data_IF_665286333693
#
_entry.id   IF_665286333693
#
_cell.length_a   1.000
_cell.length_b   1.000
_cell.length_c   1.000
_cell.angle_alpha   90.00
_cell.angle_beta   90.00
_cell.angle_gamma   90.00
#
_symmetry.space_group_name_H-M   'P 1'
#
loop_
_entity.id
_entity.type
_entity.pdbx_description
1 polymer ?
#
# COMPACT_ATOMS: atom_id res chain seq x y z
N UNK A 1 12.64 -1.71 16.99
CA UNK A 1 11.48 -1.26 17.34
C UNK A 1 10.34 -2.05 16.73
N UNK A 2 10.49 -2.08 15.10
CA UNK A 2 10.21 -3.09 14.17
C UNK A 2 9.88 -4.69 15.06
N UNK A 3 11.03 -4.99 15.18
CA UNK A 3 11.30 -6.53 15.91
C UNK A 3 10.64 -6.63 17.42
N UNK A 4 10.56 -5.52 17.88
CA UNK A 4 9.50 -5.62 19.24
C UNK A 4 7.71 -5.50 18.80
N UNK A 5 7.46 -4.74 17.34
CA UNK A 5 6.14 -4.67 17.44
C UNK A 5 5.91 -5.39 16.78
N UNK A 6 6.29 -6.61 16.02
CA UNK A 6 6.31 -7.48 15.15
C UNK A 6 6.14 -9.11 16.10
N UNK A 7 6.51 -8.99 17.42
CA UNK A 7 6.55 -9.69 17.84
C UNK A 7 5.52 -10.10 18.77
N UNK A 8 4.55 -11.44 18.56
CA UNK A 8 3.51 -11.93 19.25
C UNK A 8 3.98 -13.31 20.10
N UNK A 9 2.99 -13.25 21.30
CA UNK A 9 2.93 -14.47 21.63
C UNK A 9 1.49 -15.08 21.92
N UNK A 10 1.21 -14.56 20.79
CA UNK A 10 0.11 -15.85 19.96
C UNK A 10 0.20 -17.09 19.57
N UNK A 11 -0.06 -18.21 19.35
CA UNK A 11 0.11 -19.49 18.52
C UNK A 11 0.29 -19.12 17.33
N UNK A 12 1.06 -19.57 16.55
CA UNK A 12 1.85 -19.01 15.36
C UNK A 12 0.73 -20.15 14.20
N UNK A 13 -0.04 -19.41 13.76
CA UNK A 13 -0.96 -20.14 12.62
C UNK A 13 0.30 -20.14 11.34
N UNK A 14 0.58 -20.96 10.92
CA UNK A 14 1.09 -21.28 9.62
C UNK A 14 0.09 -22.29 8.18
N UNK A 15 0.46 -21.37 7.81
CA UNK A 15 -0.31 -21.71 6.45
C UNK A 15 0.68 -21.96 4.91
N UNK A 16 1.09 -23.56 4.94
CA UNK A 16 1.64 -23.71 4.11
C UNK A 16 1.91 -22.95 2.57
N UNK A 17 0.63 -22.75 1.91
CA UNK A 17 0.41 -21.75 1.07
C UNK A 17 0.99 -20.51 0.86
N UNK A 18 1.27 -19.85 2.28
CA UNK A 18 1.86 -18.24 2.36
C UNK A 18 3.26 -18.78 2.10
N UNK A 19 3.94 -18.69 1.07
CA UNK A 19 5.27 -18.68 0.34
C UNK A 19 6.16 -17.74 1.10
N UNK A 20 5.72 -16.46 1.50
CA UNK A 20 6.01 -15.16 1.42
C UNK A 20 5.77 -14.63 2.65
N UNK A 21 5.82 -14.08 4.12
CA UNK A 21 5.14 -13.77 4.76
C UNK A 21 5.70 -12.68 6.30
N UNK A 22 5.52 -12.19 7.01
CA UNK A 22 5.81 -11.36 7.92
C UNK A 22 7.48 -12.45 8.47
N UNK A 23 7.90 -13.81 8.33
CA UNK A 23 8.71 -14.38 8.88
C UNK A 23 10.36 -13.90 8.32
N UNK A 24 10.05 -13.35 6.73
CA UNK A 24 11.08 -13.41 6.09
C UNK A 24 11.15 -11.79 5.91
N UNK A 25 11.18 -10.70 6.61
CA UNK A 25 10.83 -9.71 6.45
C UNK A 25 11.58 -8.98 5.54
N UNK A 26 10.41 -9.82 3.78
CA UNK A 26 10.35 -8.93 2.74
C UNK A 26 8.73 -8.27 2.73
N UNK A 27 9.29 -7.59 1.17
CA UNK A 27 8.16 -6.03 1.67
C UNK A 27 6.96 -6.41 0.88
N UNK A 28 6.84 -7.98 0.21
CA UNK A 28 5.03 -8.15 0.02
C UNK A 28 5.33 -9.70 0.52
N UNK A 29 3.38 -9.85 0.87
CA UNK A 29 2.74 -11.43 0.91
C UNK A 29 2.87 -11.71 -0.38
N UNK A 30 2.76 -13.47 -0.20
CA UNK A 30 2.62 -14.26 -1.36
C UNK A 30 2.61 -15.79 -1.13
N UNK A 31 0.83 -15.62 -1.62
CA UNK A 31 0.01 -16.61 -1.81
C UNK A 31 0.22 -17.90 -2.84
N UNK A 32 0.61 -18.78 -2.68
CA UNK A 32 0.17 -20.10 -3.63
C UNK A 32 -1.20 -20.42 -4.18
N UNK A 33 -1.72 -20.50 -5.24
CA UNK A 33 -3.43 -20.81 -5.49
C UNK A 33 -3.51 -21.94 -5.40
N UNK A 34 -2.51 -23.10 -5.64
CA UNK A 34 -2.21 -24.08 -5.90
C UNK A 34 -2.08 -24.75 -7.69
N UNK A 35 -2.13 -23.83 -8.43
CA UNK A 35 -2.04 -23.69 -10.02
C UNK A 35 -0.91 -23.16 -10.74
N UNK A 36 -0.08 -23.17 -10.17
CA UNK A 36 1.08 -22.64 -10.34
C UNK A 36 1.34 -20.78 -10.09
N UNK A 37 0.34 -20.40 -9.88
CA UNK A 37 0.01 -18.86 -9.52
C UNK A 37 0.20 -18.32 -8.68
N UNK A 38 1.02 -17.26 -7.87
CA UNK A 38 1.00 -16.77 -6.62
C UNK A 38 0.19 -15.38 -6.87
N UNK A 39 -0.30 -14.88 -5.74
CA UNK A 39 -0.67 -13.94 -4.88
C UNK A 39 -0.05 -13.39 -4.75
N UNK A 40 0.90 -11.54 -4.95
CA UNK A 40 1.58 -10.94 -4.25
C UNK A 40 0.54 -9.71 -3.67
N UNK A 41 1.01 -9.45 -2.53
CA UNK A 41 0.00 -8.62 -1.86
C UNK A 41 1.27 -7.55 -1.01
N UNK A 42 1.29 -6.08 -0.80
CA UNK A 42 1.88 -5.05 -0.54
C UNK A 42 1.22 -4.17 0.34
N UNK A 43 1.76 -3.48 1.36
CA UNK A 43 0.67 -2.34 1.26
C UNK A 43 2.35 -1.06 1.56
N UNK A 44 1.85 -0.07 1.38
CA UNK A 44 3.19 0.71 2.38
C UNK A 44 2.74 2.47 1.70
N UNK A 45 2.77 3.14 3.38
CA UNK A 45 2.19 4.22 3.38
C UNK A 45 3.24 5.61 3.94
N UNK A 46 3.07 6.45 3.32
CA UNK A 46 3.88 7.71 3.95
C UNK A 46 2.84 8.69 4.73
N UNK A 47 3.49 9.91 5.29
CA UNK A 47 3.38 11.00 5.51
C UNK A 47 3.80 11.72 3.83
N UNK A 48 3.42 13.05 4.01
CA UNK A 48 4.10 13.80 3.30
C UNK A 48 5.13 13.94 3.18
N UNK A 49 6.21 13.53 1.96
CA UNK A 49 7.32 13.48 1.52
C UNK A 49 7.71 14.92 0.89
N UNK A 50 6.41 15.30 -0.05
CA UNK A 50 6.69 16.79 -0.66
C UNK A 50 5.20 17.75 -0.79
N UNK A 51 5.78 18.76 -0.86
CA UNK A 51 4.29 20.15 -0.47
C UNK A 51 3.30 19.75 -2.05
N UNK A 52 3.57 19.46 -2.63
CA UNK A 52 2.70 19.62 -3.93
C UNK A 52 1.63 18.00 -3.78
N UNK A 53 0.41 17.98 -3.33
CA UNK A 53 -0.34 17.52 -2.61
C UNK A 53 -0.71 16.24 -3.89
N UNK A 54 -0.77 16.10 -5.51
CA UNK A 54 -0.56 15.07 -6.62
C UNK A 54 0.72 14.52 -6.54
N UNK A 55 1.96 14.96 -6.47
CA UNK A 55 2.83 14.68 -6.74
C UNK A 55 3.04 13.74 -5.51
N UNK A 56 2.69 13.80 -4.61
CA UNK A 56 2.82 13.04 -2.95
C UNK A 56 2.17 12.29 -3.33
N UNK A 57 1.07 11.90 -4.05
CA UNK A 57 0.00 10.80 -3.90
C UNK A 57 0.53 9.95 -5.10
N UNK A 58 1.27 10.40 -5.79
CA UNK A 58 1.97 9.52 -6.82
C UNK A 58 3.08 8.98 -6.58
N UNK A 59 4.12 9.99 -5.73
CA UNK A 59 5.00 8.62 -5.10
C UNK A 59 4.89 8.25 -4.54
N UNK A 60 4.02 8.01 -3.83
CA UNK A 60 3.31 7.03 -2.50
C UNK A 60 3.07 6.37 -3.32
N UNK A 61 1.80 5.88 -4.38
CA UNK A 61 1.32 4.98 -4.88
C UNK A 61 2.64 4.38 -5.83
N UNK A 62 3.60 5.21 -6.25
CA UNK A 62 4.40 3.98 -6.84
C UNK A 62 5.56 3.31 -6.29
N UNK A 63 5.82 3.76 -4.93
CA UNK A 63 6.42 3.55 -4.40
C UNK A 63 5.70 1.87 -3.61
N UNK A 64 4.42 2.25 -3.33
CA UNK A 64 3.43 0.68 -3.21
C UNK A 64 3.51 0.01 -3.92
N UNK A 65 3.70 0.17 -5.37
CA UNK A 65 3.42 -0.52 -6.69
C UNK A 65 4.74 -1.14 -6.92
N UNK A 66 5.93 -0.27 -6.06
CA UNK A 66 7.41 -0.72 -6.74
C UNK A 66 7.96 -2.48 -6.23
N UNK A 67 7.34 -2.85 -5.05
CA UNK A 67 6.99 -3.87 -3.77
C UNK A 67 6.61 -5.12 -4.96
N UNK A 68 5.53 -4.98 -5.96
CA UNK A 68 5.22 -5.85 -6.96
C UNK A 68 6.40 -6.28 -7.59
N UNK A 69 6.76 -5.14 -8.53
CA UNK A 69 7.52 -5.30 -9.67
C UNK A 69 9.12 -5.84 -8.81
N UNK A 70 9.50 -5.60 -7.85
CA UNK A 70 10.65 -6.11 -7.47
C UNK A 70 10.53 -7.53 -6.96
N UNK A 71 9.46 -8.00 -6.81
CA UNK A 71 8.50 -9.35 -6.64
C UNK A 71 8.96 -10.11 -7.65
N UNK A 72 9.28 -9.67 -9.40
CA UNK A 72 8.74 -10.22 -10.49
C UNK A 72 7.12 -10.18 -10.80
N UNK A 73 6.49 -9.57 -9.83
CA UNK A 73 5.03 -9.73 -10.27
C UNK A 73 4.84 -8.87 -11.40
N UNK A 74 3.48 -9.10 -11.62
CA UNK A 74 2.54 -7.75 -12.19
C UNK A 74 1.05 -7.70 -11.42
N UNK A 75 1.21 -6.05 -11.45
CA UNK A 75 0.14 -5.55 -10.84
C UNK A 75 -1.05 -5.56 -11.12
N UNK A 76 -2.14 -5.98 -10.68
CA UNK A 76 -3.56 -6.03 -11.22
C UNK A 76 -5.01 -5.32 -10.85
N UNK A 77 -4.48 -5.01 -9.56
CA UNK A 77 -5.47 -3.57 -9.23
C UNK A 77 -4.84 -2.96 -8.09
N UNK A 78 -5.70 -1.80 -7.57
CA UNK A 78 -4.76 -0.83 -6.29
C UNK A 78 -5.73 -0.77 -5.30
N UNK A 79 -5.99 -0.44 -4.23
CA UNK A 79 -6.98 0.17 -3.30
C UNK A 79 -6.46 1.19 -2.48
N UNK A 80 -6.70 2.51 -2.26
CA UNK A 80 -6.34 3.44 -1.76
C UNK A 80 -6.33 2.91 -0.26
N UNK A 81 -5.57 3.68 0.48
CA UNK A 81 -5.41 4.03 2.21
C UNK A 81 -5.28 4.98 2.62
N UNK A 82 -6.36 6.43 2.99
CA UNK A 82 -6.23 7.83 3.06
C UNK A 82 -6.67 8.05 4.63
N UNK A 83 -5.61 8.81 5.49
CA UNK A 83 -5.75 9.24 6.64
C UNK A 83 -5.50 10.24 6.45
N UNK A 84 -6.38 11.37 6.27
CA UNK A 84 -6.77 13.16 6.20
C UNK A 84 -7.29 13.95 7.72
N UNK A 85 -6.56 14.82 7.51
CA UNK A 85 -7.37 15.43 9.04
C UNK A 85 -8.17 16.76 8.20
N UNK A 86 -9.73 16.26 8.11
CA UNK A 86 -10.35 16.58 7.88
C UNK A 86 -11.16 18.19 8.07
N UNK A 87 -10.67 18.14 9.62
CA UNK A 87 -10.47 19.51 10.61
C UNK A 87 -9.75 20.81 10.31
N UNK A 88 -8.51 20.62 9.51
CA UNK A 88 -7.30 20.80 9.19
C UNK A 88 -7.14 21.66 7.83
N UNK A 89 -7.44 20.49 6.88
CA UNK A 89 -7.40 20.50 5.52
C UNK A 89 -8.49 20.35 5.00
N UNK A 90 -8.48 21.45 3.69
CA UNK A 90 -9.36 20.99 3.10
C UNK A 90 -9.63 19.78 1.88
N UNK A 91 -11.28 19.22 1.81
CA UNK A 91 -11.21 17.73 0.77
C UNK A 91 -10.40 18.01 -0.70
N UNK A 92 -9.96 19.08 -1.53
CA UNK A 92 -9.71 19.85 -2.38
C UNK A 92 -8.43 19.17 -2.31
N UNK A 93 -7.52 18.85 -1.26
CA UNK A 93 -6.23 18.70 -1.22
C UNK A 93 -5.78 16.73 -0.95
N UNK A 94 -7.32 16.24 -0.45
CA UNK A 94 -7.04 15.31 -0.31
C UNK A 94 -7.70 14.73 -1.64
N UNK A 95 -8.25 15.48 -2.40
CA UNK A 95 -9.04 14.58 -3.91
C UNK A 95 -7.22 14.88 -5.12
N UNK A 96 -6.69 15.61 -4.99
CA UNK A 96 -5.33 16.13 -5.78
C UNK A 96 -4.14 14.85 -5.19
N UNK A 97 -4.65 14.52 -4.22
CA UNK A 97 -3.32 13.65 -3.43
C UNK A 97 -3.82 12.04 -4.43
N UNK A 98 -5.16 11.57 -4.21
CA UNK A 98 -5.75 10.88 -4.34
C UNK A 98 -5.64 10.73 -6.33
N UNK A 99 -6.00 11.57 -7.07
CA UNK A 99 -5.64 12.09 -8.05
C UNK A 99 -4.02 11.76 -8.81
N UNK A 100 -3.21 12.08 -7.61
CA UNK A 100 -1.96 11.31 -7.98
C UNK A 100 -1.33 10.01 -8.08
N UNK A 101 -2.10 9.40 -6.71
CA UNK A 101 -2.34 7.69 -6.47
C UNK A 101 -2.71 7.33 -8.13
N UNK A 102 -3.48 7.88 -8.46
CA UNK A 102 -4.59 7.18 -9.37
C UNK A 102 -3.43 7.05 -11.19
N UNK A 103 -2.99 8.66 -11.26
CA UNK A 103 -2.26 9.38 -12.24
C UNK A 103 -1.02 7.63 -11.92
N UNK A 104 -0.37 7.25 -11.41
CA UNK A 104 0.86 6.50 -10.72
C UNK A 104 -0.11 4.99 -11.25
N UNK A 105 -0.91 4.53 -10.59
CA UNK A 105 -1.87 3.13 -10.92
C UNK A 105 -1.75 3.59 -12.46
N UNK A 106 -2.57 4.39 -13.15
CA UNK A 106 -3.12 4.32 -14.32
C UNK A 106 -1.20 4.25 -15.68
N UNK A 107 -0.27 4.37 -15.16
CA UNK A 107 1.18 4.73 -15.66
C UNK A 107 1.18 3.43 -15.31
N UNK A 108 0.85 2.40 -14.13
CA UNK A 108 1.43 1.07 -14.15
C UNK A 108 1.00 0.07 -14.95
N UNK A 109 -0.79 0.99 -15.47
CA UNK A 109 -1.57 -0.28 -16.53
C UNK A 109 -2.84 -0.91 -15.41
N UNK A 110 -2.82 -0.27 -13.84
CA UNK A 110 -4.21 -0.86 -13.23
C UNK A 110 -4.91 0.38 -12.92
N UNK A 111 -5.97 0.03 -12.65
CA UNK A 111 -7.10 0.66 -11.41
C UNK A 111 -7.14 1.19 -9.95
N UNK A 112 -7.39 2.18 -9.71
CA UNK A 112 -7.22 2.07 -8.35
C UNK A 112 -9.08 2.19 -7.86
N UNK A 113 -8.69 1.22 -7.67
CA UNK A 113 -10.39 0.46 -7.52
C UNK A 113 -11.01 0.70 -6.39
N UNK A 114 -11.20 1.91 -5.39
CA UNK A 114 -11.39 1.96 -4.87
C UNK A 114 -10.50 2.25 -3.00
N UNK A 115 -10.91 1.91 -2.21
CA UNK A 115 -10.03 2.24 -0.89
C UNK A 115 -11.36 2.30 0.50
N UNK A 116 -10.33 2.51 1.64
CA UNK A 116 -10.51 3.23 2.68
C UNK A 116 -9.93 4.76 3.05
N UNK A 117 -10.72 5.14 4.04
CA UNK A 117 -10.38 6.78 4.54
C UNK A 117 -10.69 6.75 5.83
N UNK A 118 -10.03 7.55 7.05
CA UNK A 118 -10.35 7.80 8.33
C UNK A 118 -10.32 9.18 8.27
N UNK A 119 -10.68 10.00 9.27
CA UNK A 119 -10.29 11.31 10.05
C UNK A 119 -8.74 10.72 10.65
N UNK A 120 -7.94 11.67 10.58
CA UNK A 120 -6.48 11.30 11.11
C UNK A 120 -5.60 12.53 11.11
N UNK A 121 -4.65 12.79 12.15
CA UNK A 121 -4.39 14.29 12.35
C UNK A 121 -3.44 14.74 11.83
N UNK A 122 -2.99 13.86 10.68
CA UNK A 122 -1.90 14.10 10.00
C UNK A 122 -2.37 13.26 8.39
N UNK A 123 -1.34 13.73 7.43
CA UNK A 123 -2.08 13.29 6.09
C UNK A 123 -0.84 11.91 6.22
N UNK A 124 -1.91 10.70 5.24
CA UNK A 124 -1.18 9.51 5.16
C UNK A 124 -1.68 8.90 4.03
N UNK A 125 -1.18 8.42 3.21
CA UNK A 125 -1.61 7.76 1.79
C UNK A 125 -0.53 6.54 1.66
N UNK A 126 -1.57 5.39 1.03
CA UNK A 126 -1.19 4.18 0.46
C UNK A 126 -1.78 4.56 -1.28
#
# INVERSE_FOLDING_TARGET
MLGTILQSELEKFTDPRLLVGNETADDAAVYDLGNGIGIISTTDFFMPIVDDPFDFGRIAATNAISDIFAMGGKPIMAIAILGFPINVLPPEVAQKIVDGGRAACHEAGISLAGGHSIDAPEPILV
#
